data_IF_218849950694
#
_entry.id   IF_218849950694
#
_cell.length_a   1.000
_cell.length_b   1.000
_cell.length_c   1.000
_cell.angle_alpha   90.00
_cell.angle_beta   90.00
_cell.angle_gamma   90.00
#
_symmetry.space_group_name_H-M   'P 1'
#
loop_
_entity.id
_entity.type
_entity.pdbx_description
1 polymer ?
#
# COMPACT_ATOMS: atom_id res chain seq x y z
N UNK A 1 18.35 -28.41 47.48
CA UNK A 1 17.27 -28.79 48.29
C UNK A 1 16.66 -27.74 49.38
N UNK A 2 15.21 -27.95 49.46
CA UNK A 2 14.24 -27.40 50.37
C UNK A 2 14.87 -26.13 51.21
N UNK A 3 13.92 -24.74 51.28
CA UNK A 3 13.10 -24.62 51.70
C UNK A 3 13.61 -22.77 52.47
N UNK A 4 12.38 -21.89 52.35
CA UNK A 4 11.72 -20.45 52.73
C UNK A 4 12.56 -20.02 53.74
N UNK A 5 12.28 -18.83 54.12
CA UNK A 5 11.46 -17.54 54.58
C UNK A 5 11.40 -16.64 53.77
N UNK A 6 9.90 -15.71 54.19
CA UNK A 6 9.50 -14.59 53.55
C UNK A 6 9.24 -14.07 54.83
N UNK A 7 10.25 -12.84 55.24
CA UNK A 7 9.33 -12.32 56.54
C UNK A 7 8.17 -11.37 55.88
N UNK A 8 7.67 -11.68 57.02
CA UNK A 8 5.95 -10.08 57.46
C UNK A 8 6.42 -9.15 57.49
N UNK A 9 5.93 -8.24 56.61
CA UNK A 9 6.10 -6.93 56.84
C UNK A 9 4.77 -6.16 57.64
N UNK A 10 4.78 -5.95 58.93
CA UNK A 10 3.66 -5.41 59.43
C UNK A 10 2.43 -4.54 59.31
N UNK A 11 1.92 -4.29 59.26
CA UNK A 11 0.39 -3.11 59.68
C UNK A 11 1.13 -2.10 60.34
N UNK A 12 1.10 -1.09 59.58
CA UNK A 12 0.78 0.31 60.10
C UNK A 12 -0.51 0.79 60.09
N UNK A 13 -0.80 1.64 61.27
CA UNK A 13 -2.06 2.25 61.01
C UNK A 13 -1.94 3.41 60.09
N UNK A 14 -2.79 3.71 59.30
CA UNK A 14 -3.57 4.91 57.92
C UNK A 14 -3.99 5.72 58.81
N UNK A 15 -3.00 6.62 59.57
CA UNK A 15 -3.66 8.03 60.24
C UNK A 15 -2.70 9.07 60.36
N UNK A 16 -2.61 10.18 59.40
CA UNK A 16 -1.69 11.13 59.07
C UNK A 16 -0.43 11.02 58.35
N UNK A 17 -0.47 10.91 56.84
CA UNK A 17 0.70 10.83 55.70
C UNK A 17 -0.17 12.46 54.55
N UNK A 18 0.26 13.49 54.66
CA UNK A 18 0.12 14.39 53.46
C UNK A 18 -0.04 13.46 52.33
N UNK A 19 -1.54 13.79 51.68
CA UNK A 19 -1.32 14.04 50.23
C UNK A 19 -0.42 13.90 49.16
N UNK A 20 0.38 15.11 49.40
CA UNK A 20 1.05 15.32 48.17
C UNK A 20 2.11 14.84 47.58
N UNK A 21 2.58 13.62 49.36
CA UNK A 21 4.21 12.71 48.90
C UNK A 21 3.86 11.57 48.31
N UNK A 22 1.87 11.28 48.09
CA UNK A 22 1.91 10.00 47.85
C UNK A 22 1.45 9.75 46.15
N UNK A 23 1.38 11.17 45.35
CA UNK A 23 0.70 11.61 44.25
C UNK A 23 2.47 11.71 43.50
N UNK A 24 3.36 12.23 43.89
CA UNK A 24 4.63 11.77 43.25
C UNK A 24 5.20 10.75 43.40
N UNK A 25 5.33 9.90 44.00
CA UNK A 25 5.41 8.43 44.13
C UNK A 25 4.75 7.55 42.90
N UNK A 26 2.87 7.63 42.76
CA UNK A 26 2.18 7.45 41.58
C UNK A 26 2.90 7.48 40.66
N UNK A 27 3.60 8.63 40.28
CA UNK A 27 4.43 9.06 38.91
C UNK A 27 5.15 8.58 38.59
N UNK A 28 6.17 7.88 39.46
CA UNK A 28 7.17 7.40 39.18
C UNK A 28 7.23 6.24 39.24
N UNK A 29 6.30 5.17 39.68
CA UNK A 29 6.07 4.36 39.33
C UNK A 29 5.22 3.43 38.77
N UNK A 30 4.58 4.38 37.99
CA UNK A 30 3.33 3.88 36.82
C UNK A 30 3.59 3.32 36.05
N UNK A 31 4.57 2.63 35.24
CA UNK A 31 5.15 0.93 34.81
C UNK A 31 4.94 -0.07 35.46
N UNK A 32 5.09 -0.04 36.64
CA UNK A 32 4.89 -1.57 37.04
C UNK A 32 3.73 -1.87 37.51
N UNK A 33 2.48 -1.13 37.86
CA UNK A 33 1.37 -1.16 38.27
C UNK A 33 0.28 -1.53 36.84
N UNK A 34 0.72 -1.27 35.93
CA UNK A 34 -0.03 -1.76 34.57
C UNK A 34 -0.18 -2.83 33.90
N UNK A 35 0.89 -4.13 34.44
CA UNK A 35 0.96 -5.28 34.26
C UNK A 35 0.30 -5.97 34.98
N UNK A 36 0.02 -5.55 36.74
CA UNK A 36 -0.66 -6.24 37.85
C UNK A 36 -1.92 -5.95 37.23
N UNK A 37 -2.69 -4.92 36.51
CA UNK A 37 -3.89 -4.31 36.42
C UNK A 37 -4.97 -5.47 35.41
N UNK A 38 -4.07 -5.32 34.59
CA UNK A 38 -4.09 -6.42 33.37
C UNK A 38 -4.28 -8.02 33.73
N UNK A 39 -4.02 -8.53 34.58
CA UNK A 39 -3.93 -9.96 35.58
C UNK A 39 -5.29 -9.92 35.90
N UNK A 40 -5.61 -9.32 36.92
CA UNK A 40 -6.89 -8.78 37.71
C UNK A 40 -7.92 -8.97 37.23
N UNK A 41 -8.10 -7.98 35.71
CA UNK A 41 -9.79 -8.13 34.94
C UNK A 41 -9.23 -9.33 34.16
N UNK A 42 -8.27 -10.15 33.66
CA UNK A 42 -8.26 -11.29 33.02
C UNK A 42 -8.96 -12.29 33.71
N UNK A 43 -8.34 -12.67 35.34
CA UNK A 43 -9.13 -13.27 36.44
C UNK A 43 -10.67 -13.18 36.58
N UNK A 44 -10.43 -11.86 36.67
CA UNK A 44 -12.30 -11.68 36.97
C UNK A 44 -13.59 -11.82 35.71
N UNK A 45 -12.71 -11.93 34.79
CA UNK A 45 -13.50 -12.20 33.40
C UNK A 45 -13.62 -13.24 33.05
N UNK A 46 -12.36 -14.66 33.75
CA UNK A 46 -12.48 -15.72 33.64
C UNK A 46 -13.38 -16.68 34.65
N UNK A 47 -13.33 -15.61 35.94
CA UNK A 47 -14.19 -16.28 37.11
C UNK A 47 -15.64 -15.98 36.63
N UNK A 48 -16.07 -15.01 35.66
CA UNK A 48 -17.49 -14.28 35.03
C UNK A 48 -17.90 -15.20 34.70
N UNK A 49 -17.13 -15.75 33.35
CA UNK A 49 -17.13 -16.68 32.03
C UNK A 49 -17.61 -17.60 32.81
N UNK A 50 -16.84 -18.51 33.94
CA UNK A 50 -16.99 -19.87 34.68
C UNK A 50 -18.22 -19.56 35.18
N UNK A 51 -18.36 -18.80 35.75
CA UNK A 51 -19.92 -18.80 36.68
C UNK A 51 -21.52 -18.80 35.67
N UNK A 52 -20.83 -18.39 34.76
CA UNK A 52 -22.37 -18.52 33.66
C UNK A 52 -22.37 -19.72 32.92
N UNK A 53 -21.32 -20.79 32.79
CA UNK A 53 -20.93 -21.99 31.89
C UNK A 53 -21.89 -22.74 32.98
N UNK A 54 -21.43 -22.53 34.19
CA UNK A 54 -22.63 -23.50 35.60
C UNK A 54 -23.51 -23.54 35.71
N UNK A 55 -24.21 -22.72 35.01
CA UNK A 55 -25.77 -22.31 35.58
C UNK A 55 -26.82 -23.08 34.49
N UNK A 56 -26.16 -23.67 33.25
CA UNK A 56 -27.14 -24.18 32.29
C UNK A 56 -27.02 -25.79 32.35
N UNK A 57 -27.82 -26.42 33.55
CA UNK A 57 -28.32 -27.50 33.81
C UNK A 57 -29.23 -28.64 34.56
N UNK A 58 -30.33 -28.49 34.61
CA UNK A 58 -31.66 -28.67 35.25
C UNK A 58 -31.28 -29.70 35.78
N UNK A 59 -31.54 -30.29 37.25
CA UNK A 59 -31.79 -31.38 38.36
C UNK A 59 -30.95 -31.10 39.66
N UNK A 60 -32.37 -31.63 40.67
CA UNK A 60 -31.87 -31.54 42.23
C UNK A 60 -32.43 -29.93 43.17
N UNK A 61 -33.40 -29.84 43.50
CA UNK A 61 -34.68 -29.75 44.66
C UNK A 61 -33.47 -30.06 45.79
N UNK A 62 -33.75 -28.71 46.39
CA UNK A 62 -34.34 -28.86 48.26
C UNK A 62 -33.47 -27.43 49.00
N UNK A 63 -34.32 -26.74 49.00
CA UNK A 63 -34.03 -25.58 49.90
C UNK A 63 -33.66 -25.23 51.69
N UNK A 64 -32.25 -25.21 51.77
CA UNK A 64 -31.78 -24.61 53.55
C UNK A 64 -30.24 -24.29 52.78
N UNK A 65 -30.26 -23.18 53.58
CA UNK A 65 -28.64 -22.69 53.57
C UNK A 65 -28.03 -21.52 52.83
N UNK A 66 -28.76 -20.52 52.23
CA UNK A 66 -28.34 -19.13 51.48
C UNK A 66 -28.75 -17.70 51.80
N UNK A 67 -28.62 -17.59 53.12
CA UNK A 67 -29.02 -16.03 53.48
C UNK A 67 -27.75 -15.42 54.17
N UNK A 68 -26.40 -15.99 54.03
CA UNK A 68 -25.74 -15.24 54.93
C UNK A 68 -24.42 -14.43 53.67
N UNK A 69 -24.93 -14.23 52.31
CA UNK A 69 -23.22 -13.84 51.44
C UNK A 69 -23.57 -12.97 50.66
N UNK A 70 -24.78 -12.12 50.14
CA UNK A 70 -25.46 -11.53 49.40
C UNK A 70 -25.73 -9.90 50.13
N UNK A 71 -25.07 -9.60 50.96
CA UNK A 71 -25.25 -8.77 51.60
C UNK A 71 -24.33 -7.13 50.93
N UNK A 72 -23.02 -7.83 50.86
CA UNK A 72 -21.76 -6.79 50.08
C UNK A 72 -22.05 -6.24 48.83
N UNK A 73 -22.80 -7.13 48.05
CA UNK A 73 -22.35 -6.74 46.82
C UNK A 73 -23.15 -5.75 46.08
N UNK A 74 -24.08 -5.44 46.38
CA UNK A 74 -25.03 -4.23 46.15
C UNK A 74 -24.59 -2.67 45.87
N UNK A 75 -23.24 -2.65 46.87
CA UNK A 75 -22.52 -1.40 46.91
C UNK A 75 -21.74 -1.14 46.18
N UNK A 76 -20.75 -1.88 45.76
CA UNK A 76 -19.70 -1.95 44.66
C UNK A 76 -20.15 -0.87 42.75
N UNK A 77 -21.79 -1.08 42.50
CA UNK A 77 -21.98 -1.08 41.02
C UNK A 77 -22.06 0.68 40.92
N UNK A 78 -22.12 1.40 41.45
CA UNK A 78 -21.91 3.30 41.46
C UNK A 78 -20.81 3.81 41.18
N UNK A 79 -19.82 3.31 42.02
CA UNK A 79 -18.60 3.99 41.92
C UNK A 79 -17.28 3.18 41.23
N UNK A 80 -17.39 1.95 40.55
CA UNK A 80 -16.93 1.67 39.46
C UNK A 80 -17.08 2.21 38.14
N UNK A 81 -18.25 2.20 37.93
CA UNK A 81 -19.19 2.42 36.65
C UNK A 81 -18.17 3.87 36.39
N UNK A 82 -18.57 4.89 37.27
CA UNK A 82 -18.03 6.24 37.45
C UNK A 82 -16.42 5.99 36.67
N UNK A 83 -15.72 4.70 37.73
CA UNK A 83 -13.87 5.04 37.48
C UNK A 83 -13.65 4.53 36.33
N UNK A 84 -14.57 3.44 35.41
CA UNK A 84 -14.56 3.08 33.93
C UNK A 84 -14.66 4.20 33.14
N UNK A 85 -16.50 4.98 33.66
CA UNK A 85 -16.31 6.81 32.00
C UNK A 85 -15.49 7.46 32.14
N UNK A 86 -14.70 7.66 33.78
CA UNK A 86 -13.34 8.55 33.45
C UNK A 86 -12.24 7.85 32.90
N UNK A 87 -11.90 6.62 32.74
CA UNK A 87 -10.89 6.27 32.13
C UNK A 87 -10.81 6.05 30.90
N UNK A 88 -12.28 5.74 29.94
CA UNK A 88 -12.73 6.05 28.49
C UNK A 88 -12.79 7.59 28.36
N UNK A 89 -12.82 8.50 29.02
CA UNK A 89 -12.51 9.93 29.12
C UNK A 89 -11.15 10.53 28.75
N UNK A 90 -10.13 9.94 29.75
CA UNK A 90 -8.89 9.74 29.63
C UNK A 90 -8.34 9.09 27.87
N UNK A 91 -8.54 8.17 27.83
CA UNK A 91 -8.00 7.56 26.90
C UNK A 91 -9.02 7.94 25.37
N UNK A 92 -9.49 8.72 25.29
CA UNK A 92 -9.97 9.63 23.70
C UNK A 92 -8.73 10.99 23.92
N UNK A 93 -8.24 11.62 25.13
CA UNK A 93 -7.41 12.31 24.91
C UNK A 93 -6.02 11.72 24.45
N UNK A 94 -5.61 10.92 24.29
CA UNK A 94 -4.07 10.45 23.95
C UNK A 94 -3.86 9.93 22.63
N UNK A 95 -5.21 10.07 21.32
CA UNK A 95 -4.67 9.71 19.77
C UNK A 95 -5.37 10.99 19.48
N UNK A 96 -5.10 12.15 19.19
CA UNK A 96 -4.97 12.68 18.15
C UNK A 96 -3.79 12.90 17.17
N UNK A 97 -3.79 12.35 16.05
CA UNK A 97 -3.03 13.03 15.40
C UNK A 97 -3.13 14.13 15.08
N UNK A 98 -1.75 15.31 15.04
CA UNK A 98 -2.31 16.57 14.28
C UNK A 98 -2.40 16.54 12.78
N UNK A 99 -3.40 17.16 12.13
CA UNK A 99 -3.14 17.46 10.96
C UNK A 99 -4.36 18.81 10.59
N UNK A 100 -4.24 19.59 10.48
CA UNK A 100 -4.59 20.94 9.57
C UNK A 100 -5.79 21.76 9.34
N UNK A 101 -6.12 22.80 10.25
CA UNK A 101 -7.06 23.84 9.43
C UNK A 101 -6.92 25.63 9.92
N UNK A 102 -6.18 26.08 9.23
CA UNK A 102 -6.15 27.63 9.46
C UNK A 102 -6.75 27.75 8.02
N UNK A 103 -8.48 28.42 7.89
CA UNK A 103 -9.21 28.86 7.12
C UNK A 103 -10.87 28.22 7.81
N UNK A 104 -11.13 29.05 8.65
CA UNK A 104 -12.06 30.14 8.13
C UNK A 104 -13.14 30.75 9.39
N UNK A 105 -13.26 32.08 9.06
CA UNK A 105 -14.72 32.88 9.62
C UNK A 105 -14.55 32.88 11.26
N UNK A 106 -14.81 34.20 11.17
CA UNK A 106 -15.40 34.38 13.00
C UNK A 106 -16.93 34.72 12.89
N UNK A 107 -17.42 33.80 14.88
CA UNK A 107 -18.63 34.32 14.94
C UNK A 107 -19.05 33.66 16.26
N UNK A 108 -19.11 33.82 17.37
CA UNK A 108 -19.47 35.52 18.34
C UNK A 108 -19.81 35.02 19.50
N UNK A 109 -19.06 35.39 20.74
CA UNK A 109 -19.80 34.98 22.25
C UNK A 109 -19.14 33.87 22.93
N UNK A 110 -18.78 33.53 24.09
CA UNK A 110 -18.14 34.56 24.67
C UNK A 110 -18.41 33.48 26.04
N UNK A 111 -17.14 32.81 26.89
CA UNK A 111 -16.88 32.30 28.06
C UNK A 111 -15.62 32.15 28.57
N UNK A 112 -15.59 33.22 29.61
CA UNK A 112 -14.12 33.45 30.11
C UNK A 112 -12.82 32.11 30.18
N UNK A 113 -11.91 32.35 29.44
CA UNK A 113 -10.76 31.73 29.13
C UNK A 113 -10.09 32.12 30.31
N UNK A 114 -9.29 30.97 31.46
CA UNK A 114 -8.04 31.52 31.75
C UNK A 114 -6.70 32.15 30.59
N UNK A 115 -6.43 33.03 30.69
CA UNK A 115 -5.48 33.58 29.90
C UNK A 115 -4.21 32.85 30.00
N UNK A 116 -3.40 31.87 30.03
CA UNK A 116 -2.63 31.02 29.69
C UNK A 116 -1.35 31.86 28.55
N UNK A 117 -0.59 33.15 29.12
CA UNK A 117 0.38 33.54 28.54
C UNK A 117 1.19 32.70 28.43
N UNK A 118 1.39 32.05 27.52
CA UNK A 118 2.67 30.98 26.89
C UNK A 118 3.55 32.17 26.67
N UNK A 119 4.24 32.63 27.16
CA UNK A 119 5.21 33.53 26.82
C UNK A 119 6.27 33.14 25.55
N UNK A 120 5.51 33.07 24.43
CA UNK A 120 6.30 32.61 23.10
C UNK A 120 7.72 33.09 22.67
N UNK A 121 8.43 34.02 23.71
CA UNK A 121 9.78 34.34 23.24
C UNK A 121 11.22 33.77 24.12
N UNK A 122 10.84 32.76 24.96
CA UNK A 122 11.98 31.68 24.51
C UNK A 122 11.61 30.55 24.96
N UNK A 123 11.18 29.63 23.81
CA UNK A 123 11.84 28.45 23.32
C UNK A 123 12.66 28.61 22.52
N UNK A 124 13.74 28.83 22.96
CA UNK A 124 14.87 27.86 21.83
C UNK A 124 14.44 26.88 21.44
N UNK A 125 13.87 26.30 20.50
CA UNK A 125 13.44 24.70 19.22
C UNK A 125 14.92 24.35 20.10
N UNK A 126 14.89 23.40 20.32
CA UNK A 126 16.00 22.17 20.90
C UNK A 126 16.47 21.85 19.45
N UNK A 127 16.86 22.55 18.65
CA UNK A 127 17.43 21.49 17.61
C UNK A 127 18.65 20.55 17.87
N UNK A 128 18.31 19.22 17.46
CA UNK A 128 18.86 18.19 18.09
C UNK A 128 20.29 18.59 17.04
N UNK A 129 21.34 17.88 17.79
CA UNK A 129 22.80 18.40 17.38
C UNK A 129 22.73 17.61 15.66
N UNK A 130 23.27 18.63 14.78
CA UNK A 130 23.41 18.43 14.07
C UNK A 130 23.93 17.42 13.01
N UNK A 131 23.29 16.25 13.02
CA UNK A 131 23.85 14.96 12.47
C UNK A 131 24.83 14.84 11.53
N UNK A 132 25.70 14.65 11.68
CA UNK A 132 26.36 14.14 10.05
C UNK A 132 26.55 13.16 9.35
N UNK A 133 26.36 13.14 8.11
CA UNK A 133 25.99 11.97 7.08
C UNK A 133 26.45 11.11 7.10
N UNK A 134 25.83 9.86 7.56
CA UNK A 134 26.24 8.36 8.09
C UNK A 134 26.98 7.93 6.94
N UNK A 135 27.11 8.50 5.32
CA UNK A 135 28.04 7.94 4.43
C UNK A 135 29.09 8.72 4.38
N UNK A 136 29.42 9.93 4.16
CA UNK A 136 30.68 10.52 3.85
C UNK A 136 31.28 11.45 5.28
N UNK A 137 30.26 11.33 6.10
CA UNK A 137 31.09 12.14 8.09
C UNK A 137 31.16 13.84 7.49
N UNK A 138 30.93 13.79 6.52
CA UNK A 138 31.87 15.25 6.02
C UNK A 138 30.56 16.42 6.02
N UNK A 139 29.78 16.13 5.20
CA UNK A 139 28.34 17.11 4.96
C UNK A 139 27.37 16.83 6.11
N UNK A 140 26.33 17.77 6.03
CA UNK A 140 25.33 17.57 7.21
C UNK A 140 24.10 16.87 6.41
N UNK A 141 23.58 15.73 7.44
CA UNK A 141 22.82 15.46 6.95
C UNK A 141 21.62 15.80 6.81
N UNK A 142 20.75 15.86 5.34
CA UNK A 142 19.49 16.85 5.10
C UNK A 142 17.65 15.65 5.21
N UNK A 143 18.59 14.54 5.09
CA UNK A 143 17.33 13.48 5.09
C UNK A 143 17.68 12.48 6.00
N UNK A 144 16.17 11.33 6.41
CA UNK A 144 16.50 10.34 6.79
C UNK A 144 15.92 9.04 5.65
N UNK A 145 17.14 8.56 5.55
CA UNK A 145 16.35 7.34 4.14
C UNK A 145 15.25 6.26 5.15
N UNK A 146 14.21 6.61 4.20
CA UNK A 146 13.06 5.70 4.39
C UNK A 146 13.39 4.48 4.79
N UNK A 147 13.85 3.68 3.45
CA UNK A 147 14.82 2.28 3.53
C UNK A 147 15.28 1.50 4.76
N UNK A 148 16.46 2.43 5.22
CA UNK A 148 16.99 1.99 6.84
C UNK A 148 17.47 2.69 8.00
N UNK A 149 16.48 3.96 7.76
CA UNK A 149 16.75 5.01 8.82
C UNK A 149 18.03 5.93 8.16
N UNK A 150 19.16 5.52 7.70
CA UNK A 150 19.94 6.32 7.83
C UNK A 150 20.20 7.42 7.58
N UNK A 151 21.24 8.32 8.32
CA UNK A 151 21.02 9.95 7.94
C UNK A 151 21.67 10.07 6.56
N UNK A 152 21.60 11.07 5.79
CA UNK A 152 22.30 11.16 4.95
C UNK A 152 22.07 12.85 3.85
N UNK A 153 23.31 13.13 3.52
CA UNK A 153 23.56 14.65 2.89
C UNK A 153 22.41 14.07 1.52
N UNK A 154 22.22 15.17 0.63
CA UNK A 154 22.13 14.88 -0.66
C UNK A 154 22.62 14.15 -1.52
N UNK A 155 23.68 14.77 -1.76
CA UNK A 155 24.76 14.70 -2.61
C UNK A 155 25.45 12.61 -2.09
N UNK A 156 25.29 12.13 -1.03
CA UNK A 156 25.41 10.64 -0.91
C UNK A 156 23.89 10.00 -0.97
N UNK A 157 22.78 10.58 -0.72
CA UNK A 157 21.73 10.14 -1.34
C UNK A 157 21.69 9.94 -2.95
N UNK A 158 21.87 11.00 -3.95
CA UNK A 158 21.86 10.73 -5.46
C UNK A 158 22.76 9.75 -5.18
N UNK A 159 23.65 9.76 -5.28
CA UNK A 159 25.15 8.25 -5.96
C UNK A 159 24.59 6.76 -5.11
N UNK A 160 24.05 6.84 -4.08
CA UNK A 160 23.45 5.52 -3.34
C UNK A 160 22.09 5.02 -4.10
N UNK A 161 21.22 6.06 -4.52
CA UNK A 161 19.95 5.76 -5.32
C UNK A 161 20.26 5.46 -6.78
N UNK A 162 20.80 6.24 -7.07
CA UNK A 162 21.42 5.79 -8.66
C UNK A 162 22.26 4.23 -8.75
N UNK A 163 23.27 4.47 -8.07
CA UNK A 163 24.11 3.08 -7.89
C UNK A 163 23.29 1.76 -7.95
N UNK A 164 22.10 1.93 -6.29
CA UNK A 164 21.19 0.84 -6.68
C UNK A 164 20.24 0.54 -7.70
N UNK A 165 19.41 1.40 -8.54
CA UNK A 165 18.84 1.64 -9.59
C UNK A 165 20.07 1.10 -10.93
N UNK A 166 20.99 1.56 -10.74
CA UNK A 166 22.24 0.83 -11.61
C UNK A 166 22.72 -0.88 -11.75
N UNK A 167 22.51 -1.24 -10.02
CA UNK A 167 22.63 -2.70 -10.13
C UNK A 167 21.14 -3.31 -9.93
N UNK A 168 20.33 -2.70 -9.78
CA UNK A 168 19.13 -3.67 -9.93
C UNK A 168 19.17 -3.85 -12.04
N UNK A 169 19.15 -2.82 -12.42
CA UNK A 169 19.65 -3.02 -13.94
C UNK A 169 20.53 -4.10 -14.14
N UNK A 170 21.71 -4.13 -13.82
CA UNK A 170 22.86 -4.85 -14.13
C UNK A 170 22.44 -6.47 -13.51
N UNK A 171 21.79 -6.74 -12.54
CA UNK A 171 21.68 -7.84 -11.81
C UNK A 171 20.45 -8.53 -12.32
N UNK A 172 19.34 -7.65 -12.92
CA UNK A 172 18.72 -8.41 -13.56
C UNK A 172 18.70 -8.58 -15.43
N UNK A 173 19.46 -8.11 -15.84
CA UNK A 173 19.98 -7.95 -17.11
C UNK A 173 18.98 -7.27 -17.84
N UNK A 174 18.64 -6.25 -17.63
CA UNK A 174 17.32 -5.49 -18.17
C UNK A 174 17.73 -4.92 -19.51
N UNK A 175 19.05 -4.83 -19.76
CA UNK A 175 19.09 -3.99 -21.18
C UNK A 175 20.46 -5.05 -22.07
N UNK A 176 20.12 -4.71 -23.39
CA UNK A 176 21.26 -5.45 -24.09
C UNK A 176 21.79 -4.12 -24.92
N UNK A 177 22.95 -4.05 -25.18
CA UNK A 177 23.53 -2.26 -26.10
C UNK A 177 22.86 -2.70 -27.46
N UNK A 178 22.39 -1.36 -27.62
CA UNK A 178 21.20 -1.14 -29.12
C UNK A 178 19.94 -1.63 -29.34
N UNK A 179 19.75 -1.76 -27.81
CA UNK A 179 18.03 -2.04 -27.35
C UNK A 179 16.93 -0.39 -27.62
N UNK A 180 16.34 -0.77 -28.92
CA UNK A 180 15.22 0.12 -28.44
C UNK A 180 14.20 0.15 -27.45
N UNK A 181 14.26 1.35 -26.56
CA UNK A 181 13.71 1.33 -25.30
C UNK A 181 12.39 2.36 -25.25
N UNK A 182 11.61 1.86 -24.85
CA UNK A 182 10.28 2.81 -25.13
C UNK A 182 10.15 2.78 -23.52
N UNK A 183 10.08 4.22 -23.34
CA UNK A 183 9.69 4.57 -21.51
C UNK A 183 8.21 5.10 -21.53
N UNK A 184 7.24 4.81 -20.74
CA UNK A 184 6.08 4.88 -20.54
C UNK A 184 6.24 6.02 -19.83
N UNK A 185 5.90 6.99 -20.52
CA UNK A 185 5.51 8.63 -19.85
C UNK A 185 4.29 8.89 -19.54
N UNK A 186 3.59 9.04 -17.62
CA UNK A 186 2.56 8.95 -17.30
C UNK A 186 2.13 10.61 -16.98
N UNK A 187 3.76 11.47 -16.64
CA UNK A 187 3.89 13.14 -16.53
C UNK A 187 3.87 13.14 -14.88
N UNK A 188 3.42 11.56 -14.15
CA UNK A 188 3.63 11.72 -12.86
C UNK A 188 5.10 11.18 -12.53
N UNK A 189 5.47 11.38 -11.28
CA UNK A 189 6.69 12.02 -10.47
C UNK A 189 7.45 10.61 -10.30
N UNK A 190 7.26 9.06 -10.60
CA UNK A 190 7.91 7.86 -10.85
C UNK A 190 8.07 8.02 -12.39
N UNK A 191 7.42 7.80 -13.23
CA UNK A 191 8.07 8.20 -14.70
C UNK A 191 9.17 9.48 -14.78
N UNK A 192 8.82 10.41 -14.34
CA UNK A 192 9.87 11.47 -14.50
C UNK A 192 11.04 11.32 -13.98
N UNK A 193 10.55 10.53 -12.58
CA UNK A 193 12.28 10.41 -12.13
C UNK A 193 12.96 9.06 -13.23
N UNK A 194 12.12 8.21 -13.41
CA UNK A 194 12.49 7.10 -14.09
C UNK A 194 13.04 7.65 -15.39
N UNK A 195 12.65 8.51 -15.91
CA UNK A 195 13.18 8.94 -17.49
C UNK A 195 14.47 9.59 -17.05
N UNK A 196 14.38 10.66 -16.20
CA UNK A 196 16.08 11.10 -15.68
C UNK A 196 17.08 10.22 -15.46
N UNK A 197 16.37 9.27 -14.68
CA UNK A 197 17.65 8.33 -14.12
C UNK A 197 17.75 7.10 -15.40
N UNK A 198 17.03 7.02 -16.60
CA UNK A 198 17.71 6.44 -17.31
C UNK A 198 18.51 6.95 -18.50
N UNK A 199 18.42 8.34 -18.36
CA UNK A 199 19.01 9.47 -19.29
C UNK A 199 20.32 9.18 -18.75
N UNK A 200 20.35 9.47 -17.42
CA UNK A 200 21.61 10.06 -16.80
C UNK A 200 22.63 8.49 -16.56
N UNK A 201 21.62 7.49 -16.10
CA UNK A 201 22.37 5.67 -15.96
C UNK A 201 23.30 5.47 -17.46
N UNK A 202 22.22 5.50 -18.83
CA UNK A 202 22.78 5.43 -20.22
C UNK A 202 24.09 6.36 -20.35
N UNK A 203 24.53 7.80 -20.32
CA UNK A 203 25.33 8.77 -20.28
C UNK A 203 26.60 8.00 -19.14
N UNK A 204 26.28 7.85 -18.14
CA UNK A 204 27.25 7.39 -16.74
C UNK A 204 27.66 6.02 -17.58
N UNK A 205 27.15 5.35 -17.77
CA UNK A 205 27.78 3.71 -17.77
C UNK A 205 27.62 3.05 -19.32
N UNK A 206 26.83 3.89 -20.15
CA UNK A 206 27.25 3.85 -21.56
C UNK A 206 26.69 2.19 -22.04
N UNK A 207 25.75 2.09 -21.60
CA UNK A 207 24.56 1.22 -21.97
C UNK A 207 24.36 0.90 -23.14
N UNK A 208 24.27 2.25 -24.22
CA UNK A 208 24.22 1.75 -25.07
C UNK A 208 23.08 1.77 -25.63
N UNK A 209 21.53 2.28 -25.30
CA UNK A 209 20.59 2.15 -25.34
C UNK A 209 19.85 3.02 -26.27
N UNK A 210 18.72 2.74 -27.37
CA UNK A 210 18.09 4.18 -27.32
C UNK A 210 16.99 4.66 -27.14
N UNK A 211 16.77 5.83 -26.32
CA UNK A 211 15.25 6.17 -25.21
C UNK A 211 14.56 6.85 -26.29
N UNK A 212 13.20 6.09 -26.31
CA UNK A 212 11.82 6.76 -26.60
C UNK A 212 11.11 7.02 -25.57
N UNK A 213 9.83 8.02 -25.41
CA UNK A 213 9.11 8.34 -24.39
C UNK A 213 7.82 7.80 -25.19
N UNK A 214 7.07 6.97 -24.80
CA UNK A 214 5.70 6.82 -24.90
C UNK A 214 4.75 7.43 -24.52
N UNK A 215 3.67 8.13 -24.56
CA UNK A 215 2.44 9.01 -23.77
C UNK A 215 1.24 8.10 -24.09
N UNK A 216 0.37 7.48 -23.30
CA UNK A 216 -0.82 7.27 -23.50
C UNK A 216 -1.98 8.51 -22.94
N UNK A 217 -2.94 9.10 -24.05
CA UNK A 217 -3.49 9.85 -23.69
C UNK A 217 -5.28 9.03 -23.39
N UNK A 218 -5.48 9.08 -22.23
CA UNK A 218 -6.69 8.44 -21.43
C UNK A 218 -8.19 8.98 -22.10
N UNK A 219 -7.69 10.61 -22.48
CA UNK A 219 -8.77 11.26 -22.29
C UNK A 219 -9.97 11.60 -21.68
N UNK A 220 -9.53 11.33 -20.38
CA UNK A 220 -9.85 12.28 -18.91
C UNK A 220 -10.08 13.81 -18.81
N UNK A 221 -10.87 14.57 -19.13
CA UNK A 221 -10.95 16.15 -18.81
C UNK A 221 -10.37 16.73 -17.70
N UNK A 222 -9.31 17.55 -17.39
CA UNK A 222 -9.00 18.24 -16.33
C UNK A 222 -8.19 17.41 -15.69
N UNK A 223 -7.52 16.37 -16.22
CA UNK A 223 -6.27 15.83 -15.30
C UNK A 223 -5.05 15.27 -16.24
N UNK A 224 -5.62 15.08 -17.55
CA UNK A 224 -4.41 14.59 -19.03
C UNK A 224 -4.32 15.88 -19.82
N UNK A 225 -4.86 16.75 -19.73
CA UNK A 225 -4.32 18.23 -20.34
C UNK A 225 -3.24 18.57 -19.60
N UNK A 226 -3.01 18.83 -18.32
CA UNK A 226 -1.97 18.95 -17.67
C UNK A 226 -0.63 18.55 -17.07
N UNK A 227 -0.82 16.95 -17.74
CA UNK A 227 -0.17 16.13 -17.37
C UNK A 227 0.48 16.01 -18.75
N UNK A 228 0.04 15.96 -19.75
CA UNK A 228 0.90 15.82 -20.90
C UNK A 228 1.33 17.00 -21.57
N UNK A 229 1.26 18.63 -21.07
CA UNK A 229 2.13 19.22 -21.15
C UNK A 229 3.42 18.82 -20.22
N UNK A 230 3.39 18.63 -19.10
CA UNK A 230 4.83 18.04 -18.65
C UNK A 230 5.42 17.48 -18.89
N UNK A 231 5.07 16.21 -20.03
CA UNK A 231 4.92 15.20 -21.18
C UNK A 231 6.26 16.14 -21.86
N UNK A 232 5.45 16.66 -22.51
CA UNK A 232 6.19 17.22 -23.49
C UNK A 232 7.38 18.44 -22.83
N UNK A 233 7.18 19.42 -22.21
CA UNK A 233 8.32 19.94 -21.36
C UNK A 233 9.47 18.85 -21.22
N UNK A 234 9.37 17.55 -20.49
CA UNK A 234 10.57 16.74 -20.46
C UNK A 234 11.02 15.98 -21.28
N UNK A 235 10.22 15.36 -22.47
CA UNK A 235 10.53 15.95 -23.87
C UNK A 235 11.88 16.25 -24.18
N UNK A 236 11.36 17.66 -24.37
CA UNK A 236 12.17 18.75 -24.64
C UNK A 236 13.59 18.72 -23.81
N UNK A 237 13.16 18.83 -22.43
CA UNK A 237 14.31 19.07 -21.54
C UNK A 237 15.41 17.81 -21.49
N UNK A 238 14.94 16.42 -22.16
CA UNK A 238 16.09 15.24 -22.10
C UNK A 238 16.23 15.36 -23.65
N UNK A 239 16.16 16.14 -24.37
CA UNK A 239 15.96 15.94 -26.06
C UNK A 239 15.71 14.43 -26.53
N UNK A 240 14.15 14.16 -26.02
CA UNK A 240 14.12 12.68 -26.30
C UNK A 240 12.58 12.61 -27.21
N UNK A 241 13.19 11.84 -28.23
CA UNK A 241 11.37 11.48 -29.16
C UNK A 241 10.28 11.57 -28.57
N UNK A 242 9.49 12.11 -28.39
CA UNK A 242 7.92 11.56 -27.84
C UNK A 242 7.06 11.22 -29.15
N UNK A 243 6.15 10.18 -28.66
CA UNK A 243 5.07 9.59 -29.21
C UNK A 243 3.71 9.50 -27.92
N UNK A 244 2.70 10.23 -28.75
CA UNK A 244 1.09 10.40 -27.99
C UNK A 244 0.60 9.48 -28.74
N UNK A 245 -0.18 8.60 -27.85
CA UNK A 245 -1.19 7.92 -28.51
C UNK A 245 -2.46 7.99 -27.64
N UNK A 246 -3.60 8.78 -28.09
CA UNK A 246 -4.72 8.79 -27.39
C UNK A 246 -6.15 7.04 -27.72
N UNK A 247 -6.65 6.85 -26.06
CA UNK A 247 -7.36 6.09 -26.35
C UNK A 247 -8.29 6.25 -27.53
N UNK A 248 -8.96 7.55 -28.22
CA UNK A 248 -10.07 7.97 -28.97
C UNK A 248 -9.40 7.18 -30.86
N UNK A 249 -8.46 7.17 -30.97
CA UNK A 249 -7.50 6.32 -31.79
C UNK A 249 -7.92 5.83 -31.68
N UNK A 250 -6.91 4.56 -30.95
CA UNK A 250 -7.19 3.51 -30.69
C UNK A 250 -8.17 2.43 -30.89
N UNK A 251 -9.31 3.04 -30.00
CA UNK A 251 -10.19 2.58 -29.17
C UNK A 251 -11.61 3.29 -29.93
N UNK A 252 -11.53 3.74 -30.51
CA UNK A 252 -12.86 5.26 -30.77
C UNK A 252 -13.57 5.55 -29.42
N UNK A 253 -12.90 5.09 -28.07
CA UNK A 253 -13.60 5.73 -26.85
C UNK A 253 -12.85 6.57 -26.21
N UNK A 254 -13.06 7.21 -25.27
CA UNK A 254 -12.63 8.21 -24.30
C UNK A 254 -12.76 7.55 -22.78
N UNK A 255 -11.81 7.57 -21.75
CA UNK A 255 -12.36 6.83 -20.42
C UNK A 255 -13.70 7.30 -19.78
N UNK A 256 -13.87 9.04 -19.84
CA UNK A 256 -14.96 9.71 -19.59
C UNK A 256 -15.94 8.89 -20.41
N UNK A 257 -16.32 8.74 -21.93
CA UNK A 257 -16.96 8.39 -22.42
C UNK A 257 -17.35 6.94 -21.86
N UNK A 258 -16.39 6.14 -21.53
CA UNK A 258 -16.65 4.52 -20.84
C UNK A 258 -16.94 4.97 -19.41
N UNK A 259 -16.69 5.54 -18.58
CA UNK A 259 -17.26 5.80 -17.19
C UNK A 259 -18.63 6.32 -17.46
N UNK A 260 -19.12 7.25 -18.26
CA UNK A 260 -20.52 7.45 -18.73
C UNK A 260 -21.05 6.13 -18.24
N UNK A 261 -20.84 5.52 -19.04
CA UNK A 261 -21.57 3.68 -19.50
C UNK A 261 -21.43 2.49 -18.41
N UNK A 262 -20.39 2.60 -18.49
CA UNK A 262 -19.91 1.14 -17.25
C UNK A 262 -19.95 1.94 -15.56
N UNK A 263 -19.92 3.11 -15.38
CA UNK A 263 -20.04 3.41 -13.99
C UNK A 263 -18.22 3.75 -13.43
N UNK A 264 -18.37 4.16 -12.47
CA UNK A 264 -16.91 4.53 -11.50
C UNK A 264 -16.28 3.17 -11.02
N UNK A 265 -17.22 1.69 -10.64
CA UNK A 265 -16.66 1.10 -9.93
C UNK A 265 -15.75 0.02 -11.04
N UNK A 266 -15.63 -0.01 -12.12
CA UNK A 266 -15.75 -1.20 -12.89
C UNK A 266 -14.99 0.01 -13.98
N UNK A 267 -14.61 1.38 -13.82
CA UNK A 267 -13.40 2.37 -14.68
C UNK A 267 -12.12 1.76 -14.84
N UNK A 268 -11.63 1.68 -13.79
CA UNK A 268 -10.02 1.13 -13.58
C UNK A 268 -9.89 0.20 -14.39
N UNK A 269 -10.66 -1.18 -14.28
CA UNK A 269 -10.10 -2.74 -15.08
C UNK A 269 -10.28 -1.75 -16.27
N UNK A 270 -11.38 -1.20 -17.22
CA UNK A 270 -11.38 -0.92 -18.45
C UNK A 270 -10.04 -0.29 -18.74
N UNK A 271 -9.73 1.05 -17.85
CA UNK A 271 -8.77 2.08 -17.98
C UNK A 271 -6.88 0.98 -17.95
N UNK A 272 -6.93 0.05 -16.99
CA UNK A 272 -5.73 -0.12 -16.75
C UNK A 272 -5.73 -1.53 -18.19
N UNK A 273 -6.39 -2.13 -18.66
CA UNK A 273 -6.65 -3.26 -20.01
C UNK A 273 -5.96 -2.53 -20.85
N UNK A 274 -6.91 -1.13 -21.28
CA UNK A 274 -6.49 -0.40 -22.21
C UNK A 274 -5.47 0.37 -22.63
N UNK A 275 -4.69 0.65 -21.19
CA UNK A 275 -3.45 1.22 -21.28
C UNK A 275 -2.64 0.27 -21.46
N UNK A 276 -2.34 -1.40 -20.83
CA UNK A 276 -1.37 -2.08 -21.18
C UNK A 276 -1.43 -2.40 -22.72
N UNK A 277 -2.48 -2.55 -23.45
CA UNK A 277 -2.46 -2.86 -24.85
C UNK A 277 -1.68 -1.34 -25.40
N UNK A 278 -2.13 -0.30 -25.31
CA UNK A 278 -2.09 0.77 -26.00
C UNK A 278 -0.52 1.39 -25.87
N UNK A 279 0.45 0.95 -24.67
CA UNK A 279 1.66 0.87 -24.19
C UNK A 279 2.18 -0.18 -25.49
N UNK A 280 2.24 -1.49 -25.58
CA UNK A 280 2.19 -2.73 -26.65
C UNK A 280 2.36 -2.27 -27.77
N UNK A 281 0.86 -1.69 -28.45
CA UNK A 281 0.65 -0.66 -29.62
C UNK A 281 1.86 0.00 -29.88
N UNK A 282 2.00 0.68 -28.87
CA UNK A 282 2.95 2.54 -29.28
C UNK A 282 4.14 1.67 -29.44
N UNK A 283 4.70 1.13 -28.49
CA UNK A 283 6.06 0.75 -28.86
C UNK A 283 6.23 -0.45 -29.99
N UNK A 284 5.33 -1.48 -30.11
CA UNK A 284 5.34 -1.91 -31.46
C UNK A 284 5.68 -0.53 -32.85
N UNK A 285 4.69 0.16 -32.90
CA UNK A 285 4.75 1.46 -33.58
C UNK A 285 6.05 1.94 -33.52
N UNK A 286 6.84 2.39 -32.75
CA UNK A 286 8.17 2.68 -32.51
C UNK A 286 9.32 1.67 -32.67
N UNK A 287 8.71 1.02 -33.27
CA UNK A 287 10.31 -0.34 -33.47
C UNK A 287 11.06 -0.45 -32.03
N UNK A 288 10.06 -0.75 -30.85
CA UNK A 288 10.86 -0.60 -29.62
C UNK A 288 11.07 -1.73 -29.16
N UNK A 289 11.91 -2.70 -28.87
CA UNK A 289 12.68 -3.89 -28.12
C UNK A 289 11.93 -3.96 -27.06
N UNK A 290 12.04 -3.04 -26.47
CA UNK A 290 11.57 -3.23 -24.47
C UNK A 290 10.77 -1.85 -24.37
N UNK A 291 9.54 -2.05 -23.02
CA UNK A 291 9.07 -1.12 -22.73
C UNK A 291 9.55 -1.18 -20.96
N UNK A 292 9.61 0.47 -20.49
CA UNK A 292 10.25 0.43 -19.25
C UNK A 292 8.41 0.98 -18.66
N UNK A 293 8.85 0.77 -17.30
CA UNK A 293 7.93 1.43 -16.62
C UNK A 293 8.37 1.98 -15.41
N UNK A 294 7.95 2.64 -14.90
CA UNK A 294 7.96 3.47 -13.33
C UNK A 294 7.74 2.81 -12.20
N UNK A 295 7.19 1.21 -12.49
CA UNK A 295 6.68 1.17 -11.07
C UNK A 295 7.43 0.60 -10.16
N UNK A 296 7.26 1.35 -8.90
CA UNK A 296 8.45 0.94 -7.49
C UNK A 296 8.05 0.16 -7.16
N UNK A 297 9.20 0.21 -5.72
CA UNK A 297 9.16 -0.97 -4.59
C UNK A 297 7.51 -1.25 -3.95
N UNK A 298 6.87 0.22 -3.52
CA UNK A 298 5.92 0.16 -2.91
C UNK A 298 4.61 -0.74 -3.96
N UNK A 299 4.51 -0.26 -4.89
CA UNK A 299 3.55 -0.41 -6.31
C UNK A 299 3.83 -2.10 -6.35
N UNK A 300 4.83 -2.98 -6.26
CA UNK A 300 5.16 -4.03 -6.02
C UNK A 300 4.96 -5.12 -5.11
N UNK A 301 4.90 -4.36 -3.71
CA UNK A 301 4.34 -4.68 -2.66
C UNK A 301 3.00 -4.71 -2.53
N UNK A 302 2.12 -4.05 -2.70
CA UNK A 302 0.92 -3.96 -3.33
C UNK A 302 0.08 -4.73 -4.14
N UNK A 303 0.72 -5.03 -5.02
CA UNK A 303 0.07 -5.62 -6.04
C UNK A 303 0.44 -7.31 -5.77
N UNK A 304 1.69 -8.02 -4.50
CA UNK A 304 1.71 -8.54 -4.01
C UNK A 304 0.48 -9.28 -2.92
N UNK A 305 0.43 -8.09 -2.09
CA UNK A 305 -0.38 -8.02 -1.09
C UNK A 305 -1.87 -8.56 -1.43
N UNK A 306 -2.19 -7.77 -2.45
CA UNK A 306 -3.71 -7.76 -3.26
C UNK A 306 -3.49 -9.28 -3.93
N UNK A 307 -2.75 -10.00 -4.64
CA UNK A 307 -2.96 -11.07 -5.18
C UNK A 307 -3.02 -12.11 -4.09
N UNK A 308 -2.06 -12.43 -3.05
CA UNK A 308 -2.18 -12.71 -1.64
C UNK A 308 -3.75 -12.86 -1.28
N UNK A 309 -4.42 -11.74 -0.84
CA UNK A 309 -5.86 -11.43 -0.42
C UNK A 309 -6.73 -12.25 -1.42
N UNK A 310 -6.64 -12.18 -2.75
CA UNK A 310 -7.39 -12.65 -3.93
C UNK A 310 -7.79 -14.25 -4.30
N UNK A 311 -6.16 -14.77 -3.46
CA UNK A 311 -5.60 -16.59 -3.53
C UNK A 311 -5.84 -16.60 -4.79
N UNK A 312 -5.18 -15.26 -5.67
CA UNK A 312 -4.70 -15.28 -7.27
C UNK A 312 -3.80 -15.60 -7.45
N UNK A 313 -2.61 -17.26 -7.26
CA UNK A 313 -1.19 -17.77 -7.19
C UNK A 313 -0.93 -17.93 -9.04
N UNK A 314 -1.83 -17.91 -9.98
CA UNK A 314 -0.31 -17.67 -11.13
C UNK A 314 -0.41 -15.86 -11.62
N UNK A 315 -1.08 -15.41 -11.04
CA UNK A 315 -0.70 -13.82 -11.01
C UNK A 315 0.36 -14.02 -10.05
N UNK A 316 0.09 -14.10 -8.97
CA UNK A 316 1.20 -13.76 -7.56
C UNK A 316 2.91 -14.41 -8.45
N UNK A 317 2.68 -15.45 -8.71
CA UNK A 317 4.09 -16.09 -8.95
C UNK A 317 4.55 -14.93 -10.14
N UNK A 318 4.19 -14.23 -11.08
CA UNK A 318 4.16 -13.86 -12.51
C UNK A 318 5.01 -12.26 -11.61
N UNK A 319 3.93 -11.87 -11.13
CA UNK A 319 4.19 -10.15 -10.46
C UNK A 319 5.38 -9.72 -9.66
N UNK A 320 6.05 -10.74 -9.59
CA UNK A 320 7.74 -10.09 -8.62
C UNK A 320 8.65 -10.27 -10.00
N UNK A 321 8.32 -10.46 -11.42
CA UNK A 321 9.71 -10.95 -12.47
C UNK A 321 10.10 -9.06 -12.75
N UNK A 322 11.03 -9.01 -12.88
CA UNK A 322 11.58 -7.52 -13.02
C UNK A 322 11.11 -7.41 -14.86
N UNK A 323 11.42 -8.19 -15.34
CA UNK A 323 11.16 -8.46 -16.82
C UNK A 323 10.21 -9.15 -17.29
N UNK A 324 8.74 -8.74 -17.21
CA UNK A 324 7.47 -9.77 -17.94
C UNK A 324 7.18 -9.89 -19.25
N UNK A 325 7.72 -11.42 -19.39
CA UNK A 325 7.68 -12.06 -20.52
C UNK A 325 6.51 -12.86 -20.51
N UNK A 326 5.63 -13.04 -22.05
CA UNK A 326 4.82 -13.99 -22.23
C UNK A 326 3.44 -13.34 -22.00
N UNK A 327 3.20 -11.88 -21.25
CA UNK A 327 1.98 -11.55 -21.29
C UNK A 327 1.67 -10.66 -22.22
N UNK A 328 2.31 -9.93 -22.96
CA UNK A 328 2.59 -8.78 -24.12
C UNK A 328 3.73 -9.00 -25.18
N UNK A 329 3.18 -8.40 -26.24
CA UNK A 329 4.39 -8.65 -27.36
C UNK A 329 5.82 -8.34 -26.99
N UNK A 330 5.75 -7.05 -26.11
CA UNK A 330 7.55 -6.62 -25.78
C UNK A 330 7.56 -6.75 -23.81
N UNK A 331 8.85 -7.59 -24.01
CA UNK A 331 9.11 -7.82 -22.58
C UNK A 331 8.78 -6.10 -22.41
N UNK A 332 8.30 -6.50 -20.45
CA UNK A 332 8.44 -5.02 -19.82
C UNK A 332 9.34 -5.11 -18.49
N UNK A 333 10.02 -4.19 -18.48
CA UNK A 333 11.21 -3.92 -16.98
C UNK A 333 10.85 -2.70 -16.65
N UNK A 334 11.27 -2.93 -15.15
CA UNK A 334 10.88 -2.19 -13.96
C UNK A 334 12.18 -1.85 -13.40
N UNK A 335 12.98 -0.81 -13.84
CA UNK A 335 14.43 0.02 -13.01
C UNK A 335 14.46 0.19 -11.54
N UNK A 336 13.04 0.57 -11.56
CA UNK A 336 12.57 0.94 -9.90
C UNK A 336 12.11 -0.13 -8.87
N UNK A 337 12.30 -1.42 -9.18
CA UNK A 337 11.28 -1.97 -8.90
C UNK A 337 12.10 -2.55 -7.04
N UNK A 338 13.17 -2.26 -6.34
CA UNK A 338 13.41 -1.79 -5.37
C UNK A 338 13.24 -0.19 -4.68
N UNK A 339 13.39 0.67 -5.46
CA UNK A 339 12.98 1.90 -5.19
C UNK A 339 12.11 2.13 -4.50
N UNK A 340 12.00 2.69 -3.25
CA UNK A 340 10.92 3.09 -2.27
C UNK A 340 9.91 4.15 -2.89
N UNK A 341 8.56 4.28 -3.19
CA UNK A 341 7.87 5.68 -3.36
C UNK A 341 8.50 6.91 -3.05
N UNK A 342 8.59 7.18 -1.60
CA UNK A 342 9.55 7.99 -0.83
C UNK A 342 10.72 8.59 -1.22
N UNK A 343 11.42 7.57 -1.42
CA UNK A 343 12.62 7.80 -2.13
C UNK A 343 12.65 8.41 -3.78
N UNK A 344 11.70 7.82 -4.37
CA UNK A 344 11.84 8.90 -5.87
C UNK A 344 11.02 10.50 -5.17
N UNK A 345 10.03 10.36 -5.10
CA UNK A 345 9.65 11.51 -4.16
C UNK A 345 10.88 12.44 -3.83
N UNK A 346 11.35 11.97 -2.88
CA UNK A 346 12.28 12.76 -2.77
C UNK A 346 13.29 13.36 -3.24
N UNK A 347 13.69 11.84 -4.56
CA UNK A 347 14.77 12.67 -5.36
C UNK A 347 14.19 13.21 -6.61
N UNK A 348 12.78 13.42 -6.73
CA UNK A 348 12.63 14.31 -7.81
C UNK A 348 12.43 15.80 -7.01
N UNK A 349 11.86 15.33 -5.79
CA UNK A 349 12.36 17.20 -5.14
C UNK A 349 13.10 17.63 -5.11
N UNK A 350 14.43 16.99 -4.41
CA UNK A 350 15.61 17.65 -4.57
C UNK A 350 16.34 17.71 -5.94
N UNK A 351 16.14 17.11 -6.93
CA UNK A 351 16.79 17.02 -8.26
C UNK A 351 15.78 18.51 -8.58
N UNK A 352 14.55 18.72 -8.00
CA UNK A 352 13.73 19.80 -9.21
C UNK A 352 13.26 19.72 -10.19
N UNK A 353 13.05 18.18 -10.41
CA UNK A 353 12.20 17.68 -11.18
C UNK A 353 10.56 18.26 -11.89
N UNK A 354 10.53 18.15 -12.37
CA UNK A 354 8.92 19.05 -13.55
C UNK A 354 8.23 17.60 -13.48
N UNK A 355 6.95 17.33 -12.37
CA UNK A 355 6.60 16.52 -12.54
C UNK A 355 4.77 16.87 -11.92
N UNK A 356 4.00 15.88 -12.71
CA UNK A 356 2.62 16.55 -12.21
C UNK A 356 2.26 15.85 -10.93
N UNK A 357 1.49 16.41 -10.18
CA UNK A 357 0.83 15.70 -8.95
C UNK A 357 -0.22 15.04 -8.64
N UNK A 358 -1.23 15.64 -9.68
CA UNK A 358 -2.69 15.18 -9.28
C UNK A 358 -3.01 14.14 -8.89
N UNK A 359 -4.10 13.50 -9.02
CA UNK A 359 -4.24 12.22 -8.83
C UNK A 359 -5.73 12.24 -9.77
N UNK A 360 -5.66 10.66 -10.48
CA UNK A 360 -7.20 10.70 -11.09
C UNK A 360 -8.19 10.35 -10.15
N UNK A 361 -9.52 11.10 -10.95
CA UNK A 361 -10.51 11.73 -10.37
C UNK A 361 -11.26 10.36 -10.28
N UNK A 362 -10.89 8.77 -10.93
CA UNK A 362 -11.50 8.02 -10.70
C UNK A 362 -11.10 7.10 -10.38
N UNK A 363 -9.62 7.44 -9.53
CA UNK A 363 -9.24 6.16 -8.78
C UNK A 363 -9.02 6.00 -7.45
N UNK A 364 -10.72 6.67 -6.40
CA UNK A 364 -10.55 6.54 -5.23
C UNK A 364 -11.49 5.17 -4.68
N UNK A 365 -12.52 4.78 -5.79
CA UNK A 365 -12.73 3.65 -5.21
C UNK A 365 -12.14 2.05 -5.50
N UNK A 366 -10.89 2.71 -5.80
CA UNK A 366 -10.31 1.05 -6.05
C UNK A 366 -9.58 0.57 -4.91
N UNK A 367 -9.93 -1.70 -5.05
CA UNK A 367 -9.27 -1.93 -3.77
C UNK A 367 -7.76 -1.61 -3.41
N UNK A 368 -7.29 -1.65 -4.71
CA UNK A 368 -5.39 -1.30 -4.80
C UNK A 368 -5.35 0.30 -3.40
N UNK A 369 -6.35 1.06 -3.02
CA UNK A 369 -5.94 1.96 -2.08
C UNK A 369 -5.81 1.46 -0.90
N UNK A 370 -6.86 0.35 -0.62
CA UNK A 370 -7.31 -0.53 0.90
C UNK A 370 -5.64 -0.91 1.08
N UNK A 371 -5.23 -1.61 0.06
CA UNK A 371 -4.16 -2.47 0.26
C UNK A 371 -2.85 -1.83 0.52
N UNK A 372 -2.73 -0.68 0.00
CA UNK A 372 -1.88 1.14 -0.25
C UNK A 372 -2.04 1.01 1.68
N UNK A 373 -2.85 1.71 1.84
CA UNK A 373 -3.29 2.03 3.41
C UNK A 373 -2.79 1.06 4.54
N UNK A 374 -3.14 -0.28 4.51
CA UNK A 374 -2.63 -1.50 4.86
C UNK A 374 -0.85 -1.40 5.00
N UNK A 375 -0.47 -1.54 3.75
CA UNK A 375 1.37 -1.53 3.71
C UNK A 375 1.93 -0.58 4.18
N UNK A 376 0.83 0.89 4.23
CA UNK A 376 1.80 1.96 4.69
C UNK A 376 1.72 2.19 6.42
N UNK A 377 0.57 1.64 6.84
CA UNK A 377 0.33 1.79 8.33
C UNK A 377 1.89 0.64 9.12
N UNK A 378 2.00 -0.63 8.24
CA UNK A 378 2.71 -1.45 8.57
C UNK A 378 4.54 -1.21 8.33
N UNK A 379 4.18 -0.32 7.31
CA UNK A 379 5.45 0.88 7.13
C UNK A 379 6.45 1.23 8.20
N UNK A 380 5.50 2.32 9.11
CA UNK A 380 5.25 3.02 10.33
C UNK A 380 5.60 2.05 10.94
N UNK A 381 5.83 0.81 11.71
CA UNK A 381 5.98 -0.18 12.34
C UNK A 381 7.33 -1.03 12.12
N UNK A 382 7.54 -1.32 11.10
CA UNK A 382 8.47 -1.90 9.90
C UNK A 382 8.77 -1.01 8.69
N UNK A 383 9.85 -0.32 8.82
CA UNK A 383 10.40 0.29 7.55
C UNK A 383 10.48 -0.61 6.06
N UNK A 384 11.15 -1.57 6.91
CA UNK A 384 11.61 -3.04 5.78
C UNK A 384 10.31 -3.61 4.69
N UNK A 385 9.42 -3.53 5.53
CA UNK A 385 8.39 -4.41 5.17
C UNK A 385 7.94 -4.97 3.86
N UNK A 386 8.38 -3.20 2.79
CA UNK A 386 8.11 -3.26 1.70
C UNK A 386 9.10 -4.41 1.26
N UNK A 387 10.27 -4.16 1.10
CA UNK A 387 11.31 -5.07 0.26
C UNK A 387 10.94 -6.28 0.59
N UNK A 388 10.59 -6.71 2.09
CA UNK A 388 10.68 -7.82 2.40
C UNK A 388 9.19 -8.68 2.24
N UNK A 389 8.25 -7.90 1.45
CA UNK A 389 7.41 -8.56 1.50
C UNK A 389 7.96 -8.88 -0.51
N UNK A 390 8.20 -8.24 -1.24
CA UNK A 390 8.97 -8.35 -2.24
C UNK A 390 9.75 -9.77 -2.49
N UNK A 391 10.91 -9.46 -1.29
CA UNK A 391 11.58 -10.43 -1.31
C UNK A 391 10.99 -12.17 -1.16
N UNK A 392 9.75 -12.33 -0.09
CA UNK A 392 8.94 -13.37 0.20
C UNK A 392 7.98 -13.83 -1.04
N UNK A 393 7.68 -12.57 -1.94
CA UNK A 393 6.99 -12.87 -3.40
C UNK A 393 8.36 -13.42 -4.41
N UNK A 394 9.28 -12.96 -4.09
CA UNK A 394 10.29 -13.43 -5.12
C UNK A 394 10.63 -15.19 -4.97
N UNK A 395 10.53 -15.48 -3.42
CA UNK A 395 10.61 -16.74 -3.12
C UNK A 395 9.86 -17.66 -3.10
N UNK A 396 8.30 -17.28 -2.99
CA UNK A 396 7.14 -17.94 -3.22
C UNK A 396 7.48 -18.60 -4.41
N UNK A 397 7.47 -20.17 -4.33
CA UNK A 397 6.88 -21.12 -5.40
C UNK A 397 6.21 -21.81 -5.42
N UNK A 398 4.65 -21.29 -6.13
CA UNK A 398 3.85 -22.00 -6.52
C UNK A 398 3.79 -22.94 -7.10
N UNK A 399 3.21 -24.36 -6.91
CA UNK A 399 3.38 -25.38 -7.52
C UNK A 399 3.16 -25.28 -9.30
N UNK A 400 3.93 -25.71 -9.64
CA UNK A 400 3.70 -25.88 -11.28
C UNK A 400 2.56 -26.03 -12.26
N UNK A 401 1.40 -26.89 -11.00
CA UNK A 401 0.27 -27.69 -11.59
C UNK A 401 -0.99 -26.42 -11.24
N UNK A 402 -0.39 -25.42 -10.61
CA UNK A 402 -1.76 -24.47 -9.39
C UNK A 402 -1.09 -23.63 -10.67
N UNK A 403 -0.44 -22.98 -11.47
CA UNK A 403 0.33 -21.87 -12.18
C UNK A 403 -0.08 -22.34 -13.51
N UNK A 404 0.10 -23.88 -14.08
CA UNK A 404 -0.74 -23.67 -15.68
C UNK A 404 -1.99 -23.13 -15.89
N UNK A 405 -1.90 -22.31 -16.66
CA UNK A 405 -2.73 -21.63 -17.38
C UNK A 405 -3.84 -22.61 -18.38
N UNK A 406 -4.75 -23.40 -18.24
CA UNK A 406 -5.27 -24.08 -19.24
C UNK A 406 -5.16 -24.20 -20.87
N UNK A 407 -4.92 -22.74 -21.27
CA UNK A 407 -4.67 -22.48 -22.60
C UNK A 407 -3.22 -21.62 -22.48
N UNK A 408 -2.27 -22.60 -23.36
CA UNK A 408 -0.93 -21.41 -24.08
C UNK A 408 -0.90 -20.22 -24.19
N UNK A 409 -0.22 -19.35 -24.26
CA UNK A 409 -0.59 -18.02 -25.17
C UNK A 409 -0.55 -18.00 -26.50
N UNK A 410 -1.40 -17.60 -26.69
CA UNK A 410 -2.04 -17.24 -28.22
C UNK A 410 -2.49 -15.95 -29.17
N UNK A 411 -2.37 -16.01 -30.40
CA UNK A 411 -2.94 -14.44 -31.23
C UNK A 411 -4.44 -14.02 -31.01
N UNK A 412 -4.72 -13.19 -30.54
CA UNK A 412 -6.57 -13.23 -30.07
C UNK A 412 -7.17 -12.74 -31.67
N UNK A 413 -7.89 -13.65 -31.86
CA UNK A 413 -8.07 -13.83 -33.57
C UNK A 413 -8.83 -11.88 -34.04
N UNK A 414 -9.13 -11.40 -32.96
CA UNK A 414 -9.40 -9.66 -34.20
C UNK A 414 -8.50 -8.94 -33.93
N UNK A 415 -7.39 -8.98 -33.14
CA UNK A 415 -6.53 -7.93 -32.90
C UNK A 415 -4.79 -8.66 -33.01
N UNK A 416 -4.57 -10.06 -32.93
CA UNK A 416 -2.87 -10.08 -33.12
C UNK A 416 -2.56 -10.44 -31.80
N UNK A 417 -3.06 -9.72 -30.82
CA UNK A 417 -2.16 -9.54 -29.84
C UNK A 417 -2.15 -11.00 -28.67
N UNK A 418 -1.34 -11.25 -27.81
CA UNK A 418 -1.13 -12.04 -26.65
C UNK A 418 -2.09 -12.61 -26.04
N UNK A 419 -2.63 -13.03 -26.09
CA UNK A 419 -4.13 -13.78 -25.14
C UNK A 419 -4.26 -15.40 -24.79
N UNK A 420 -4.50 -15.64 -23.43
CA UNK A 420 -5.01 -17.34 -23.25
C UNK A 420 -5.96 -17.49 -23.80
N UNK A 421 -7.18 -16.63 -24.38
CA UNK A 421 -8.71 -17.05 -24.84
C UNK A 421 -8.65 -16.67 -26.47
N UNK A 422 -9.63 -16.88 -27.10
CA UNK A 422 -9.52 -16.60 -28.59
C UNK A 422 -9.81 -15.13 -28.48
N UNK A 423 -10.45 -14.49 -27.79
CA UNK A 423 -10.61 -13.09 -27.77
C UNK A 423 -9.71 -12.45 -26.85
N UNK A 424 -8.97 -11.14 -26.81
CA UNK A 424 -8.00 -10.51 -25.94
C UNK A 424 -9.52 -9.72 -25.09
N UNK A 425 -8.52 -9.63 -23.81
CA UNK A 425 -9.52 -9.03 -22.62
C UNK A 425 -10.34 -7.43 -23.27
N UNK A 426 -8.98 -6.56 -23.90
CA UNK A 426 -9.24 -5.43 -24.19
C UNK A 426 -10.70 -5.74 -25.68
N UNK A 427 -10.87 -6.59 -26.62
CA UNK A 427 -11.50 -7.06 -27.48
C UNK A 427 -12.77 -7.10 -27.13
N UNK A 428 -12.78 -8.37 -25.71
CA UNK A 428 -13.81 -8.64 -24.89
C UNK A 428 -14.72 -7.34 -24.27
N UNK A 429 -13.83 -6.28 -24.03
CA UNK A 429 -14.60 -4.81 -22.95
C UNK A 429 -14.92 -4.12 -24.02
N UNK A 430 -14.56 -3.75 -25.41
CA UNK A 430 -14.64 -3.15 -26.35
C UNK A 430 -16.42 -3.60 -26.98
N UNK A 431 -15.79 -5.25 -27.13
CA UNK A 431 -17.65 -5.42 -27.34
C UNK A 431 -18.44 -4.84 -27.07
N UNK A 432 -18.40 -5.38 -25.16
CA UNK A 432 -19.56 -4.87 -24.44
C UNK A 432 -19.82 -3.41 -24.79
N UNK A 433 -18.56 -2.26 -24.92
CA UNK A 433 -19.22 -0.79 -24.81
C UNK A 433 -19.79 -0.81 -25.94
N UNK A 434 -19.66 -1.17 -27.08
CA UNK A 434 -19.87 -1.52 -28.42
C UNK A 434 -21.27 -1.73 -28.55
N UNK A 435 -21.90 -2.56 -27.91
CA UNK A 435 -22.76 -3.62 -27.72
C UNK A 435 -23.86 -2.84 -26.97
N UNK A 436 -23.95 -1.65 -26.12
CA UNK A 436 -24.98 -1.25 -25.76
C UNK A 436 -25.44 -1.90 -23.88
N UNK A 437 -24.59 -2.87 -23.76
CA UNK A 437 -24.80 -3.54 -22.39
C UNK A 437 -23.82 -3.89 -21.40
N UNK A 438 -24.16 -2.89 -20.18
CA UNK A 438 -23.13 -3.43 -18.75
C UNK A 438 -22.90 -4.49 -18.29
N UNK A 439 -23.47 -5.48 -18.74
CA UNK A 439 -23.82 -6.97 -18.35
C UNK A 439 -23.25 -8.23 -18.36
N UNK A 440 -22.28 -7.97 -19.42
CA UNK A 440 -21.30 -8.82 -19.96
C UNK A 440 -20.07 -9.58 -19.92
N UNK A 441 -19.59 -8.84 -19.13
CA UNK A 441 -18.17 -8.74 -19.24
C UNK A 441 -17.54 -8.60 -17.47
N UNK A 442 -18.35 -8.58 -16.24
CA UNK A 442 -17.58 -8.98 -14.59
C UNK A 442 -18.09 -10.16 -14.53
N UNK A 443 -18.89 -10.53 -14.80
CA UNK A 443 -18.86 -12.43 -14.04
C UNK A 443 -17.47 -13.25 -15.04
N UNK A 444 -16.40 -13.71 -14.00
CA UNK A 444 -15.80 -14.67 -13.97
C UNK A 444 -16.61 -15.98 -15.07
N UNK A 445 -16.16 -16.49 -15.89
CA UNK A 445 -16.80 -17.77 -16.82
C UNK A 445 -16.84 -18.52 -15.91
N UNK A 446 -18.09 -19.39 -15.28
CA UNK A 446 -17.51 -20.97 -14.69
C UNK A 446 -16.74 -21.48 -15.81
N UNK A 447 -16.13 -22.27 -15.17
CA UNK A 447 -15.08 -23.45 -16.10
C UNK A 447 -16.61 -24.28 -16.68
N UNK A 448 -16.19 -24.55 -18.23
CA UNK A 448 -17.61 -25.65 -18.47
C UNK A 448 -17.10 -26.97 -17.76
N UNK A 449 -18.47 -27.12 -17.05
CA UNK A 449 -18.38 -28.84 -16.44
C UNK A 449 -18.62 -29.79 -17.20
N UNK A 450 -17.65 -30.85 -17.63
CA UNK A 450 -18.12 -31.93 -18.35
C UNK A 450 -18.94 -32.30 -18.89
N UNK A 451 -20.61 -32.21 -19.54
CA UNK A 451 -21.13 -32.94 -19.83
C UNK A 451 -21.02 -34.10 -20.83
N UNK A 452 -20.43 -35.06 -20.62
CA UNK A 452 -20.09 -36.32 -21.26
C UNK A 452 -19.71 -37.91 -20.62
N UNK A 453 -21.30 -38.13 -19.44
CA UNK A 453 -21.53 -39.80 -19.45
C UNK A 453 -22.67 -39.63 -19.13
N UNK A 454 -23.06 -39.30 -19.74
CA UNK A 454 -25.23 -39.80 -19.61
C UNK A 454 -25.21 -40.35 -21.03
N UNK A 455 -24.83 -40.76 -22.01
CA UNK A 455 -25.41 -41.90 -23.22
C UNK A 455 -24.85 -42.73 -23.19
N UNK A 456 -25.34 -44.23 -22.65
CA UNK A 456 -24.53 -45.86 -22.83
C UNK A 456 -25.21 -46.40 -21.71
N UNK A 457 -26.96 -46.39 -21.52
CA UNK A 457 -27.34 -47.53 -21.13
C UNK A 457 -28.46 -47.88 -22.33
N UNK A 458 -28.41 -49.53 -22.34
CA UNK A 458 -29.04 -49.93 -24.01
C UNK A 458 -28.27 -50.09 -25.04
N UNK A 459 -27.69 -50.99 -24.88
CA UNK A 459 -26.89 -52.62 -25.80
C UNK A 459 -26.59 -53.45 -25.19
N UNK A 460 -26.52 -54.11 -24.63
CA UNK A 460 -27.17 -55.91 -25.20
C UNK A 460 -27.08 -56.55 -23.68
N UNK A 461 -28.31 -57.24 -23.96
CA UNK A 461 -28.65 -58.80 -23.45
C UNK A 461 -28.13 -59.61 -23.99
N UNK A 462 -27.39 -60.96 -23.90
CA UNK A 462 -27.08 -62.11 -23.65
C UNK A 462 -26.74 -62.60 -22.95
#
# INVERSE_FOLDING_TARGET
MCRRVVPVAQRIPLSSFPFSAFATWIVLHSREFLSCGLLLFVAATILTGLCHSLFASPLCNEPILWQGIFAPLRAINHSFLMYILLLEQFHMCAHVPLPLLLMEQKQGKGVAGVRCRVDLKKKKLFMPPQRQCSHCEKEKAVLKRPRNGKLLCQRCFFNLFEAEVHETIMKEKLFKPGDIVACGASGGKDSTVLIHLMKLLNEQHEYGIQLLLLSIDEGIAGYRDDSLKTVHRNAEVYNLSLRVLSYKELYGWTMDEVVKVTGLRSSCTYCGVFRRQALDRGAAMLGATKVVTGHNADDLAETILMNILRGDLPRLSRCTSAITSGESLLPRVKPLKYAYEKEIVLYAHFKKLDYFTTECTYSKEAFRSEARTLLKNIEILQPRCILDTIRTGEQLRVKEQECATENPPSACTRCGYVTSQSLCRACVLLQGLNMNGPAVCVREQPQPQQQQQQQNVEVEGQ
#
